data_IF_136852050004
#
_entry.id   IF_136852050004
#
_cell.length_a   1.000
_cell.length_b   1.000
_cell.length_c   1.000
_cell.angle_alpha   90.00
_cell.angle_beta   90.00
_cell.angle_gamma   90.00
#
_symmetry.space_group_name_H-M   'P 1'
#
loop_
_entity.id
_entity.type
_entity.pdbx_description
1 polymer ?
#
# COMPACT_ATOMS: atom_id res chain seq x y z
N UNK A 1 -3.74 14.46 18.46
CA UNK A 1 -4.47 13.27 17.82
C UNK A 1 -3.35 12.59 16.66
N UNK A 2 -2.66 11.59 16.80
CA UNK A 2 -1.88 10.99 16.04
C UNK A 2 -2.25 10.44 14.54
N UNK A 3 -2.62 10.51 13.39
CA UNK A 3 -2.95 10.20 12.69
C UNK A 3 -3.00 8.63 12.44
N UNK A 4 -4.18 7.99 12.04
CA UNK A 4 -4.27 6.83 12.16
C UNK A 4 -3.56 6.35 10.26
N UNK A 5 -2.53 5.53 10.07
CA UNK A 5 -1.79 4.74 9.30
C UNK A 5 -2.60 3.74 8.63
N UNK A 6 -2.46 3.54 7.58
CA UNK A 6 -2.53 2.42 6.84
C UNK A 6 -2.36 1.17 6.84
N UNK A 7 -0.69 0.88 7.42
CA UNK A 7 -0.44 0.14 7.75
C UNK A 7 -0.42 -0.69 9.49
N UNK A 8 -0.78 0.51 10.14
CA UNK A 8 -1.48 0.34 11.52
C UNK A 8 -2.76 -0.29 11.61
N UNK A 9 -4.17 -0.34 10.24
CA UNK A 9 -4.97 -1.33 9.97
C UNK A 9 -4.62 -2.48 9.51
N UNK A 10 -3.84 -2.69 8.57
CA UNK A 10 -3.10 -3.78 8.07
C UNK A 10 -2.51 -4.47 9.23
N UNK A 11 -1.92 -4.18 10.29
CA UNK A 11 -1.04 -4.74 11.03
C UNK A 11 -2.44 -5.70 12.11
N UNK A 12 -3.37 -4.32 12.27
CA UNK A 12 -4.22 -4.96 13.44
C UNK A 12 -5.26 -5.90 12.81
N UNK A 13 -5.60 -6.24 11.91
CA UNK A 13 -6.39 -7.80 10.58
C UNK A 13 -5.23 -8.24 10.59
N UNK A 14 -4.04 -8.41 10.29
CA UNK A 14 -2.88 -9.54 10.27
C UNK A 14 -2.86 -9.97 11.83
N UNK A 15 -3.49 -9.24 12.48
CA UNK A 15 -3.20 -9.93 14.44
C UNK A 15 -4.31 -10.07 14.53
N UNK A 16 -5.39 -10.25 13.80
CA UNK A 16 -6.95 -10.62 14.35
C UNK A 16 -7.44 -11.66 13.85
N UNK A 17 -6.60 -11.87 12.46
CA UNK A 17 -7.03 -13.28 11.68
C UNK A 17 -5.42 -14.49 12.03
N UNK A 18 -4.54 -14.11 12.72
CA UNK A 18 -3.30 -14.76 13.26
C UNK A 18 -3.88 -15.50 14.44
N UNK A 19 -4.89 -14.26 15.40
CA UNK A 19 -4.85 -14.99 16.74
C UNK A 19 -6.01 -15.93 17.48
N UNK A 20 -6.00 -17.20 16.64
CA UNK A 20 -6.00 -18.00 17.15
C UNK A 20 -5.01 -18.53 18.61
N UNK A 21 -6.13 -17.87 19.59
CA UNK A 21 -5.93 -17.84 21.31
C UNK A 21 -4.61 -18.18 21.74
N UNK A 22 -3.27 -18.48 21.51
CA UNK A 22 -2.02 -18.94 22.04
C UNK A 22 -1.38 -17.18 21.83
N UNK A 23 -1.20 -16.07 21.39
CA UNK A 23 -0.36 -15.21 21.62
C UNK A 23 -0.85 -13.83 22.57
N UNK A 24 -1.93 -14.00 22.87
CA UNK A 24 -2.33 -12.81 23.92
C UNK A 24 -1.34 -13.02 25.18
N UNK A 25 -1.00 -13.87 25.63
CA UNK A 25 -0.25 -14.32 26.96
C UNK A 25 0.87 -14.03 26.65
N UNK A 26 1.89 -14.28 25.63
CA UNK A 26 3.12 -13.61 25.38
C UNK A 26 3.28 -12.20 25.22
N UNK A 27 2.43 -11.15 25.00
CA UNK A 27 2.52 -9.79 24.41
C UNK A 27 3.09 -9.09 25.63
N UNK A 28 2.82 -9.74 26.91
CA UNK A 28 2.54 -8.69 28.41
C UNK A 28 4.29 -8.91 28.90
N UNK A 29 5.39 -9.61 28.25
CA UNK A 29 6.47 -9.76 28.61
C UNK A 29 7.63 -9.04 28.47
N UNK A 30 7.56 -8.38 27.56
CA UNK A 30 9.11 -7.94 27.18
C UNK A 30 8.62 -7.13 25.90
N UNK A 31 9.18 -5.74 26.35
CA UNK A 31 9.52 -4.38 25.47
C UNK A 31 10.54 -4.62 24.22
N UNK A 32 10.37 -5.70 23.71
CA UNK A 32 11.29 -5.73 22.60
C UNK A 32 10.79 -5.66 21.50
N UNK A 33 11.15 -4.71 20.32
CA UNK A 33 10.29 -5.02 19.07
C UNK A 33 10.64 -6.26 18.35
N UNK A 34 9.09 -6.66 18.47
CA UNK A 34 8.92 -8.18 17.27
C UNK A 34 10.14 -7.95 16.20
N UNK A 35 10.77 -9.06 16.12
CA UNK A 35 11.20 -8.81 14.50
C UNK A 35 9.99 -9.10 13.45
N UNK A 36 10.52 -8.33 12.71
CA UNK A 36 10.01 -8.25 11.32
C UNK A 36 9.56 -9.54 10.77
N UNK A 37 8.65 -10.08 10.60
CA UNK A 37 7.89 -11.30 9.81
C UNK A 37 8.43 -11.19 8.08
N UNK A 38 8.42 -11.94 7.46
CA UNK A 38 9.31 -12.45 6.66
C UNK A 38 8.28 -11.95 5.08
N UNK A 39 6.89 -11.84 5.34
CA UNK A 39 5.66 -10.87 4.53
C UNK A 39 6.12 -9.26 4.73
N UNK A 40 6.12 -8.98 5.73
CA UNK A 40 6.86 -7.28 5.85
C UNK A 40 7.85 -7.22 5.28
N UNK A 41 8.86 -7.77 5.50
CA UNK A 41 10.09 -8.06 5.08
C UNK A 41 10.17 -7.98 3.39
N UNK A 42 9.38 -8.82 2.94
CA UNK A 42 9.38 -8.94 1.26
C UNK A 42 8.01 -7.55 0.71
N UNK A 43 7.08 -7.45 1.53
CA UNK A 43 6.42 -6.43 1.22
C UNK A 43 7.22 -4.83 1.22
N UNK A 44 7.96 -4.72 2.03
CA UNK A 44 8.80 -3.52 1.99
C UNK A 44 9.91 -3.54 0.58
N UNK A 45 10.33 -4.78 0.40
CA UNK A 45 11.69 -5.11 -0.94
C UNK A 45 10.28 -4.62 -2.00
N UNK A 46 9.21 -5.18 -2.28
CA UNK A 46 8.73 -5.05 -3.43
C UNK A 46 7.85 -3.69 -3.62
N UNK A 47 7.91 -3.11 -2.81
CA UNK A 47 7.31 -1.99 -2.43
C UNK A 47 8.11 -0.93 -3.02
N UNK A 48 9.78 -0.73 -2.80
CA UNK A 48 10.73 0.18 -2.76
C UNK A 48 10.92 -0.45 -4.44
N UNK A 49 11.17 -1.58 -4.34
CA UNK A 49 11.74 -1.97 -6.36
C UNK A 49 10.69 -1.58 -7.54
N UNK A 50 9.45 -1.34 -6.66
CA UNK A 50 8.22 -0.69 -7.75
C UNK A 50 8.66 0.85 -8.02
N UNK A 51 9.03 1.20 -6.71
CA UNK A 51 9.05 2.95 -6.54
C UNK A 51 10.32 3.24 -7.07
N UNK A 52 11.79 2.07 -7.28
CA UNK A 52 12.45 2.22 -8.10
C UNK A 52 12.37 2.26 -9.44
N UNK A 53 11.43 1.46 -9.91
CA UNK A 53 11.39 1.16 -11.50
C UNK A 53 10.50 2.70 -12.26
N UNK A 54 9.48 2.73 -11.67
CA UNK A 54 9.16 3.91 -11.74
C UNK A 54 9.22 5.46 -11.69
N UNK A 55 10.70 5.43 -10.92
CA UNK A 55 11.63 6.44 -11.09
C UNK A 55 12.49 6.65 -12.24
N UNK A 56 12.87 5.57 -12.75
CA UNK A 56 14.01 5.69 -13.65
C UNK A 56 13.14 6.30 -15.13
N UNK A 57 13.35 7.00 -16.27
CA UNK A 57 12.51 7.73 -17.27
C UNK A 57 12.18 6.40 -18.15
N UNK A 58 10.92 6.72 -18.41
CA UNK A 58 10.21 5.37 -19.28
C UNK A 58 11.12 4.30 -20.75
N UNK A 59 11.83 5.41 -21.33
CA UNK A 59 12.68 4.42 -22.06
C UNK A 59 13.73 3.25 -21.64
N UNK A 60 14.16 3.55 -20.09
CA UNK A 60 14.60 3.07 -19.43
C UNK A 60 13.92 2.13 -18.63
N UNK A 61 13.13 1.70 -18.75
CA UNK A 61 12.01 0.75 -18.28
C UNK A 61 11.85 -0.58 -18.83
N UNK A 62 12.26 -1.63 -18.22
CA UNK A 62 12.32 -2.74 -18.94
C UNK A 62 11.74 -3.61 -17.75
N UNK A 63 10.57 -4.38 -17.55
CA UNK A 63 10.40 -5.92 -16.56
C UNK A 63 11.64 -6.31 -16.33
N UNK A 64 12.55 -6.95 -17.40
CA UNK A 64 13.60 -7.35 -16.78
C UNK A 64 14.60 -7.01 -15.81
N UNK A 65 14.34 -5.61 -15.53
CA UNK A 65 15.09 -5.08 -14.53
C UNK A 65 14.96 -5.15 -12.78
N UNK A 66 12.98 -5.66 -12.81
CA UNK A 66 12.36 -5.85 -11.77
C UNK A 66 12.85 -6.76 -10.85
N UNK A 67 13.19 -8.33 -11.59
CA UNK A 67 13.99 -8.77 -10.15
C UNK A 67 15.07 -8.10 -9.59
N UNK A 68 15.99 -7.27 -10.61
CA UNK A 68 17.47 -6.87 -10.31
C UNK A 68 17.17 -5.54 -9.20
N UNK A 69 15.94 -5.03 -9.00
CA UNK A 69 15.65 -4.51 -8.37
C UNK A 69 15.26 -4.32 -6.69
N UNK A 70 14.31 -5.30 -7.01
CA UNK A 70 13.90 -6.47 -6.11
C UNK A 70 15.14 -6.93 -4.99
N UNK A 71 15.92 -7.57 -5.96
CA UNK A 71 17.29 -8.10 -5.04
C UNK A 71 18.01 -6.93 -4.73
N UNK A 72 18.29 -5.76 -5.32
CA UNK A 72 19.11 -4.82 -4.30
C UNK A 72 17.99 -4.47 -3.36
N UNK A 73 16.56 -4.01 -3.16
CA UNK A 73 15.75 -4.04 -2.11
C UNK A 73 15.56 -5.13 -1.20
N UNK A 74 15.72 -6.42 -1.28
CA UNK A 74 16.06 -7.60 -0.85
C UNK A 74 16.75 -7.73 0.59
N UNK A 75 16.03 -8.43 1.82
CA UNK A 75 16.56 -8.01 3.35
C UNK A 75 17.65 -9.17 2.99
N UNK A 76 18.55 -9.12 3.85
CA UNK A 76 19.69 -10.26 4.59
C UNK A 76 19.17 -11.05 5.66
N UNK A 77 17.96 -10.73 5.75
CA UNK A 77 17.36 -11.29 7.15
C UNK A 77 16.95 -12.71 7.03
N UNK A 78 17.44 -13.77 6.37
CA UNK A 78 17.07 -14.95 6.00
C UNK A 78 16.26 -16.11 7.07
N UNK A 79 16.63 -15.78 8.03
CA UNK A 79 16.42 -16.43 9.79
C UNK A 79 14.84 -16.16 9.80
N UNK A 80 14.12 -14.83 9.32
CA UNK A 80 13.01 -14.53 9.39
C UNK A 80 11.93 -14.80 8.13
N UNK A 81 12.57 -15.94 7.53
CA UNK A 81 11.56 -17.29 6.59
C UNK A 81 12.00 -18.37 7.35
N UNK A 82 10.93 -19.34 6.80
CA UNK A 82 10.58 -20.65 7.03
C UNK A 82 12.03 -21.55 6.85
N UNK A 83 12.64 -21.18 5.79
CA UNK A 83 13.97 -21.49 4.94
C UNK A 83 14.51 -20.75 4.23
N UNK A 84 16.02 -21.37 4.13
CA UNK A 84 16.72 -20.43 2.94
C UNK A 84 16.34 -20.75 1.68
N UNK A 85 15.62 -21.86 1.18
CA UNK A 85 14.93 -22.39 0.29
C UNK A 85 13.51 -21.59 0.11
N UNK A 86 12.73 -21.36 0.54
CA UNK A 86 11.39 -20.48 1.28
C UNK A 86 12.27 -19.02 0.82
N UNK A 87 13.22 -18.69 1.05
CA UNK A 87 13.78 -17.00 1.25
C UNK A 87 14.07 -17.08 0.06
N UNK A 88 14.83 -17.92 -0.86
CA UNK A 88 14.98 -17.80 -2.41
C UNK A 88 13.79 -17.71 -3.46
N UNK A 89 13.17 -18.72 -3.18
CA UNK A 89 11.57 -19.06 -3.77
C UNK A 89 10.68 -18.00 -3.83
N UNK A 90 10.74 -17.07 -2.78
CA UNK A 90 9.72 -15.91 -2.58
C UNK A 90 10.38 -14.87 -3.17
N UNK A 91 11.83 -14.58 -3.38
CA UNK A 91 12.48 -13.85 -3.92
C UNK A 91 11.95 -13.88 -5.33
N UNK A 92 12.39 -15.29 -5.76
CA UNK A 92 12.45 -15.26 -7.51
C UNK A 92 10.78 -15.25 -8.28
N UNK A 93 9.81 -15.71 -7.28
CA UNK A 93 8.54 -15.04 -7.71
C UNK A 93 7.74 -13.90 -7.51
N UNK A 94 8.01 -13.54 -6.58
CA UNK A 94 7.87 -12.07 -6.36
C UNK A 94 8.22 -11.28 -8.04
N UNK A 95 10.14 -11.41 -8.10
CA UNK A 95 10.47 -10.73 -9.36
C UNK A 95 9.83 -11.03 -10.30
N UNK A 96 9.84 -12.40 -10.70
CA UNK A 96 8.84 -12.75 -11.95
C UNK A 96 7.56 -12.56 -12.33
N UNK A 97 6.78 -12.32 -11.26
CA UNK A 97 5.30 -11.66 -10.92
C UNK A 97 5.41 -10.18 -11.40
N UNK A 98 6.38 -9.79 -10.60
CA UNK A 98 6.23 -8.16 -10.64
C UNK A 98 6.81 -7.87 -12.08
N UNK A 99 7.89 -8.53 -12.98
CA UNK A 99 8.02 -8.55 -14.59
C UNK A 99 6.92 -8.60 -15.50
N UNK A 100 6.12 -10.01 -14.93
CA UNK A 100 4.72 -10.31 -15.88
C UNK A 100 3.76 -9.44 -16.03
N UNK A 101 3.67 -8.80 -14.56
CA UNK A 101 2.57 -7.58 -14.34
C UNK A 101 2.32 -6.51 -14.69
N UNK A 102 3.90 -5.82 -14.73
CA UNK A 102 4.54 -4.39 -14.93
C UNK A 102 4.90 -4.43 -17.16
N UNK A 103 4.55 -6.15 -17.44
CA UNK A 103 4.82 -6.22 -19.08
C UNK A 103 3.86 -5.01 -19.72
N UNK A 104 4.50 -4.60 -20.59
CA UNK A 104 3.91 -3.26 -21.44
C UNK A 104 3.50 -2.32 -20.51
N UNK A 105 3.96 -1.89 -19.55
CA UNK A 105 3.40 -0.81 -18.79
C UNK A 105 4.69 0.49 -18.47
N UNK A 106 5.83 -0.38 -19.56
CA UNK A 106 7.05 0.87 -19.29
C UNK A 106 7.07 2.47 -19.68
N UNK A 107 5.85 2.77 -20.75
CA UNK A 107 5.60 4.07 -20.90
C UNK A 107 4.07 4.63 -19.85
N UNK A 108 3.82 3.82 -19.13
CA UNK A 108 2.83 4.52 -17.50
C UNK A 108 3.72 5.39 -17.33
N UNK A 109 3.41 6.52 -16.92
CA UNK A 109 3.62 7.69 -16.33
C UNK A 109 3.08 7.75 -14.99
N UNK A 110 3.39 7.65 -13.65
CA UNK A 110 2.43 7.67 -12.19
C UNK A 110 1.78 9.24 -11.71
N UNK A 111 1.08 9.59 -11.81
CA UNK A 111 0.64 10.86 -10.89
C UNK A 111 1.03 10.88 -9.59
N UNK A 112 1.19 9.65 -9.18
CA UNK A 112 1.71 9.70 -7.27
C UNK A 112 2.51 8.65 -7.79
N UNK A 113 3.69 8.57 -6.71
CA UNK A 113 4.47 7.76 -6.82
C UNK A 113 5.46 7.30 -5.35
N UNK A 114 4.81 6.04 -4.71
CA UNK A 114 5.19 6.18 -3.34
C UNK A 114 5.15 7.78 -1.99
N UNK A 115 3.83 8.27 -2.59
CA UNK A 115 3.82 9.38 -1.60
C UNK A 115 2.69 9.16 -0.20
N UNK A 116 3.36 9.66 0.75
CA UNK A 116 2.09 9.91 1.96
C UNK A 116 1.54 11.15 1.88
N UNK A 117 0.26 10.94 2.08
CA UNK A 117 -1.00 11.97 2.20
C UNK A 117 -1.57 11.41 3.38
N UNK A 118 -1.72 13.09 3.91
CA UNK A 118 -2.74 12.67 5.22
C UNK A 118 -4.16 13.23 4.59
N UNK A 119 -5.64 13.04 5.65
CA UNK A 119 -6.47 14.50 5.41
C UNK A 119 -7.10 14.18 6.80
N UNK A 120 -8.50 14.86 6.75
CA UNK A 120 -9.26 14.81 7.97
C UNK A 120 -10.77 13.95 7.50
N UNK A 121 -10.87 13.31 7.82
CA UNK A 121 -11.96 12.68 7.65
C UNK A 121 -13.36 13.21 8.62
N UNK A 122 -14.45 14.14 8.03
CA UNK A 122 -15.53 14.62 8.65
C UNK A 122 -15.89 13.67 9.43
N UNK A 123 -16.59 12.30 9.16
CA UNK A 123 -18.02 11.67 9.63
C UNK A 123 -16.73 10.28 11.12
N UNK A 124 -15.56 9.84 10.73
CA UNK A 124 -14.78 9.60 11.66
C UNK A 124 -14.36 10.48 12.91
N UNK A 125 -14.25 11.87 12.50
CA UNK A 125 -13.33 13.02 13.43
C UNK A 125 -12.25 12.46 13.57
N UNK A 126 -11.69 11.84 12.72
CA UNK A 126 -10.02 11.16 12.61
C UNK A 126 -9.07 12.16 11.33
N UNK A 127 -7.89 12.03 11.85
CA UNK A 127 -6.67 12.42 10.66
C UNK A 127 -6.46 10.76 10.01
N UNK A 128 -6.68 10.57 8.88
CA UNK A 128 -6.14 9.67 8.30
C UNK A 128 -4.66 9.96 7.39
N UNK A 129 -3.65 8.99 7.01
CA UNK A 129 -2.55 8.64 6.75
C UNK A 129 -2.59 7.47 5.73
N UNK A 130 -2.12 7.93 4.39
CA UNK A 130 -2.42 6.66 3.49
C UNK A 130 -0.57 7.22 2.86
N UNK A 131 -0.09 5.61 2.40
CA UNK A 131 1.37 5.39 1.37
C UNK A 131 0.31 5.07 -0.05
N UNK A 132 0.15 5.79 -0.94
CA UNK A 132 0.17 5.50 -1.82
C UNK A 132 1.42 4.93 -2.89
N UNK A 133 1.14 3.48 -3.11
CA UNK A 133 2.24 2.99 -3.95
C UNK A 133 2.20 3.85 -5.42
N UNK A 134 1.13 3.58 -5.88
CA UNK A 134 1.08 4.09 -7.27
C UNK A 134 -0.53 4.72 -7.52
N UNK A 135 -0.32 6.17 -8.17
CA UNK A 135 -1.75 6.60 -8.72
C UNK A 135 -1.46 6.73 -10.25
N UNK A 136 -2.24 6.11 -11.24
CA UNK A 136 -2.27 6.28 -12.48
C UNK A 136 -3.16 7.31 -12.81
N UNK A 137 -3.15 8.04 -13.83
CA UNK A 137 -4.26 8.43 -14.50
C UNK A 137 -5.62 7.50 -15.35
N UNK A 138 -6.44 8.34 -15.11
CA UNK A 138 -7.15 7.00 -15.76
C UNK A 138 -7.59 7.07 -17.06
N UNK A 139 -7.21 6.96 -18.08
CA UNK A 139 -7.38 7.45 -19.48
C UNK A 139 -8.89 7.41 -20.09
N UNK A 140 -9.19 8.55 -20.88
CA UNK A 140 -10.67 8.62 -21.32
C UNK A 140 -10.18 7.63 -22.63
N UNK A 141 -10.95 6.71 -22.74
CA UNK A 141 -11.50 5.70 -23.76
C UNK A 141 -12.09 6.89 -25.21
N UNK A 142 -12.36 7.79 -24.82
CA UNK A 142 -12.67 8.78 -26.04
C UNK A 142 -11.25 9.12 -26.76
N UNK A 143 -11.43 8.65 -27.89
CA UNK A 143 -10.30 9.28 -29.05
C UNK A 143 -10.02 10.59 -29.57
N UNK A 144 -9.97 11.21 -28.44
CA UNK A 144 -9.01 12.49 -28.52
C UNK A 144 -7.31 12.47 -27.93
N UNK A 145 -6.88 12.14 -28.58
CA UNK A 145 -5.06 12.44 -28.12
C UNK A 145 -4.93 13.39 -27.33
N UNK A 146 -5.12 13.66 -26.31
CA UNK A 146 -4.19 14.54 -25.47
C UNK A 146 -2.79 15.31 -25.80
N UNK A 147 -2.97 16.02 -26.17
CA UNK A 147 -1.57 16.56 -26.69
C UNK A 147 -0.26 16.39 -25.44
N UNK A 148 0.39 15.73 -26.38
CA UNK A 148 1.44 14.86 -25.20
C UNK A 148 2.37 15.54 -24.75
N UNK A 149 2.13 16.75 -24.10
CA UNK A 149 3.18 17.60 -23.64
C UNK A 149 3.12 18.39 -22.39
N UNK A 150 2.03 17.58 -21.69
CA UNK A 150 1.71 17.79 -20.62
C UNK A 150 2.48 16.59 -19.17
N UNK A 151 3.04 16.99 -18.13
CA UNK A 151 3.48 16.24 -17.27
C UNK A 151 2.07 15.91 -16.15
N UNK A 152 1.51 15.49 -16.26
CA UNK A 152 0.67 14.96 -14.65
C UNK A 152 0.94 14.93 -13.52
N UNK A 153 0.19 15.85 -13.05
CA UNK A 153 0.92 16.06 -11.46
C UNK A 153 -0.32 15.77 -10.24
N UNK A 154 0.56 15.87 -9.02
CA UNK A 154 -0.04 15.46 -7.82
C UNK A 154 -1.25 16.55 -7.90
N UNK A 155 -1.18 17.76 -8.27
CA UNK A 155 -1.65 18.74 -8.39
C UNK A 155 -3.02 18.69 -9.43
N UNK A 156 -3.68 17.59 -10.49
CA UNK A 156 -3.93 17.40 -11.55
C UNK A 156 -5.34 16.52 -10.86
N UNK A 157 -4.92 15.58 -9.22
CA UNK A 157 -5.86 14.93 -8.65
C UNK A 157 -6.39 15.97 -7.52
N UNK A 158 -5.87 17.38 -7.08
CA UNK A 158 -6.83 18.39 -6.64
C UNK A 158 -7.82 18.59 -7.68
N UNK A 159 -7.27 18.88 -8.66
CA UNK A 159 -8.30 19.76 -9.87
C UNK A 159 -9.49 18.69 -10.33
N UNK A 160 -9.43 17.32 -9.87
CA UNK A 160 -10.80 16.81 -10.41
C UNK A 160 -10.72 15.90 -11.43
N UNK A 161 -9.05 15.11 -11.40
CA UNK A 161 -8.49 14.27 -12.67
C UNK A 161 -9.11 13.23 -12.77
N UNK A 162 -9.50 12.26 -13.69
CA UNK A 162 -10.01 10.83 -13.12
C UNK A 162 -8.49 10.19 -13.19
N UNK A 163 -8.73 8.86 -12.04
CA UNK A 163 -7.53 8.31 -11.12
C UNK A 163 -7.56 6.92 -10.90
N UNK A 164 -6.75 6.06 -11.00
CA UNK A 164 -6.38 4.86 -10.59
C UNK A 164 -5.71 4.60 -9.38
N UNK A 165 -6.24 3.83 -8.32
CA UNK A 165 -5.60 3.51 -7.67
C UNK A 165 -4.30 2.09 -7.58
N UNK A 166 -3.51 1.57 -7.02
CA UNK A 166 -2.55 0.62 -7.50
C UNK A 166 -1.62 0.34 -6.55
N UNK A 167 -2.02 -0.82 -5.91
CA UNK A 167 -1.11 -1.46 -4.52
C UNK A 167 -1.09 -2.92 -5.08
N UNK A 168 0.24 -3.40 -4.81
CA UNK A 168 1.02 -4.35 -5.26
C UNK A 168 1.46 -4.69 -3.67
N UNK A 169 1.12 -6.27 -3.77
CA UNK A 169 1.11 -7.11 -2.35
C UNK A 169 1.61 -8.15 -2.09
N UNK A 170 2.20 -8.47 -1.04
CA UNK A 170 2.82 -10.02 -1.11
C UNK A 170 1.78 -10.95 -0.51
N UNK A 171 0.66 -10.31 0.49
CA UNK A 171 0.03 -11.29 1.20
C UNK A 171 -1.41 -10.96 -0.11
N UNK A 172 -2.28 -12.14 0.26
CA UNK A 172 -3.35 -12.83 -0.43
C UNK A 172 -4.50 -12.95 0.53
N UNK A 173 -4.66 -12.23 1.79
CA UNK A 173 -5.50 -12.25 2.63
C UNK A 173 -6.78 -11.59 1.63
N UNK A 174 -8.11 -12.00 1.63
CA UNK A 174 -9.22 -11.44 1.12
C UNK A 174 -9.61 -10.24 2.45
N UNK A 175 -9.55 -10.31 3.46
CA UNK A 175 -9.72 -9.77 4.50
C UNK A 175 -8.55 -7.98 4.54
N UNK A 176 -7.51 -8.35 4.79
CA UNK A 176 -6.52 -6.91 3.94
C UNK A 176 -6.91 -6.39 3.12
N UNK A 177 -7.43 -6.90 2.13
CA UNK A 177 -7.91 -6.57 0.81
C UNK A 177 -8.95 -5.51 0.66
N UNK A 178 -9.65 -6.13 0.93
CA UNK A 178 -11.16 -5.86 1.47
C UNK A 178 -11.15 -4.74 2.08
N UNK A 179 -10.08 -4.29 3.32
CA UNK A 179 -9.94 -3.53 4.11
C UNK A 179 -9.36 -2.54 3.58
N UNK A 180 -8.05 -2.50 2.69
CA UNK A 180 -7.25 -1.75 2.04
C UNK A 180 -8.26 -0.98 0.88
N UNK A 181 -9.34 -1.75 0.34
CA UNK A 181 -10.19 -1.24 -0.71
C UNK A 181 -10.65 0.17 -0.07
N UNK A 182 -11.77 -0.55 1.37
CA UNK A 182 -12.68 0.16 1.98
C UNK A 182 -11.90 1.43 2.67
N UNK A 183 -10.26 1.62 2.89
CA UNK A 183 -9.70 2.86 3.75
C UNK A 183 -9.41 3.90 2.58
N UNK A 184 -8.92 3.08 1.34
CA UNK A 184 -8.83 4.12 0.12
C UNK A 184 -10.09 4.66 -0.05
N UNK A 185 -10.72 4.16 -0.17
CA UNK A 185 -12.45 5.00 -0.64
C UNK A 185 -12.89 5.81 0.31
N UNK A 186 -12.49 5.96 1.64
CA UNK A 186 -12.75 6.40 2.90
C UNK A 186 -11.57 7.40 2.61
N UNK A 187 -10.29 7.70 2.50
CA UNK A 187 -8.88 8.31 2.22
C UNK A 187 -9.55 8.96 1.06
N UNK A 188 -9.80 8.55 0.25
CA UNK A 188 -10.10 9.26 -1.67
C UNK A 188 -11.05 10.29 -1.13
N UNK A 189 -12.35 9.98 -0.73
CA UNK A 189 -13.62 10.56 -0.83
C UNK A 189 -13.34 12.22 0.29
N UNK A 190 -12.14 11.96 1.08
CA UNK A 190 -11.94 13.27 1.66
C UNK A 190 -10.48 14.35 1.59
N UNK A 191 -9.89 13.53 0.65
CA UNK A 191 -9.04 14.18 -0.08
C UNK A 191 -8.60 14.79 -1.48
N UNK A 192 -9.58 13.55 -2.26
CA UNK A 192 -9.78 14.48 -3.38
C UNK A 192 -11.21 14.50 -3.88
N UNK A 193 -11.54 15.51 -4.43
CA UNK A 193 -12.57 16.06 -5.23
C UNK A 193 -13.84 14.79 -5.66
N UNK A 194 -12.89 13.50 -6.27
CA UNK A 194 -13.05 12.76 -6.69
C UNK A 194 -13.09 11.10 -6.46
N UNK A 195 -13.57 10.18 -6.17
CA UNK A 195 -13.65 8.72 -5.94
C UNK A 195 -12.51 7.85 -7.15
N UNK A 196 -11.50 7.48 -7.42
CA UNK A 196 -10.93 7.05 -8.05
C UNK A 196 -11.70 6.22 -8.85
N UNK A 197 -11.54 5.83 -10.16
CA UNK A 197 -12.03 5.45 -11.34
C UNK A 197 -12.52 3.53 -10.59
N UNK A 198 -11.05 2.93 -10.06
CA UNK A 198 -10.75 1.45 -9.55
C UNK A 198 -10.26 2.11 -8.64
N UNK A 199 -9.60 1.15 -7.59
CA UNK A 199 -8.62 0.32 -7.08
C UNK A 199 -8.32 -0.94 -7.30
N UNK A 200 -7.50 -1.30 -8.08
CA UNK A 200 -6.66 -2.26 -8.23
C UNK A 200 -5.31 -2.92 -7.33
N UNK A 201 -5.72 -4.27 -6.61
CA UNK A 201 -4.41 -5.05 -6.23
C UNK A 201 -4.09 -5.76 -6.84
N UNK A 202 -2.90 -6.24 -7.05
CA UNK A 202 -2.20 -7.15 -7.33
C UNK A 202 -1.17 -7.81 -6.16
N UNK A 203 -1.97 -9.59 -5.90
CA UNK A 203 -1.05 -10.21 -4.92
C UNK A 203 0.01 -10.81 -6.24
N UNK A 204 1.24 -10.77 -5.25
CA UNK A 204 2.30 -11.39 -6.11
C UNK A 204 2.49 -12.97 -5.60
N UNK A 205 2.04 -13.16 -4.89
CA UNK A 205 1.91 -14.58 -4.46
C UNK A 205 1.32 -15.42 -5.30
N UNK A 206 -0.09 -15.00 -5.70
CA UNK A 206 -1.16 -15.90 -6.03
C UNK A 206 -0.87 -15.27 -7.59
N UNK A 207 -0.84 -14.72 -8.36
CA UNK A 207 -1.27 -13.66 -9.55
C UNK A 207 -2.20 -13.01 -9.78
N UNK A 208 -3.44 -13.28 -8.63
CA UNK A 208 -4.48 -12.53 -9.01
C UNK A 208 -4.55 -11.35 -8.60
N UNK A 209 -5.84 -10.60 -9.76
CA UNK A 209 -5.93 -9.06 -9.59
C UNK A 209 -7.09 -8.89 -8.80
N UNK A 210 -7.21 -7.97 -7.90
CA UNK A 210 -8.42 -7.82 -7.28
C UNK A 210 -8.99 -6.03 -7.90
N UNK A 211 -10.10 -5.86 -8.29
CA UNK A 211 -10.36 -4.39 -9.13
C UNK A 211 -12.10 -4.22 -8.34
N UNK A 212 -11.81 -2.92 -7.44
CA UNK A 212 -12.61 -2.33 -6.62
C UNK A 212 -13.27 -1.09 -7.45
N UNK A 213 -14.54 -0.94 -7.97
CA UNK A 213 -15.06 0.51 -8.07
C UNK A 213 -15.65 0.99 -7.43
N UNK A 214 -14.76 2.17 -6.53
CA UNK A 214 -15.42 2.58 -5.86
C UNK A 214 -16.67 3.60 -6.24
N UNK A 215 -18.10 3.68 -5.46
CA UNK A 215 -19.04 4.41 -5.74
C UNK A 215 -19.63 5.40 -4.42
N UNK A 216 -20.04 6.18 -4.92
CA UNK A 216 -20.83 7.32 -3.63
C UNK A 216 -22.04 7.06 -3.40
N UNK A 217 -22.93 5.84 -3.59
CA UNK A 217 -23.41 5.09 -2.68
C UNK A 217 -23.10 4.26 -2.21
N UNK A 218 -22.04 3.99 -2.39
CA UNK A 218 -21.22 2.25 -1.04
C UNK A 218 -20.27 3.48 -0.53
N UNK A 219 -19.85 4.51 0.02
CA UNK A 219 -19.23 5.36 0.72
C UNK A 219 -19.48 5.20 2.04
N UNK A 220 -20.59 5.09 2.34
CA UNK A 220 -21.47 4.78 3.53
C UNK A 220 -20.61 3.41 4.11
N UNK A 221 -20.90 2.55 3.15
CA UNK A 221 -20.62 1.07 3.44
C UNK A 221 -19.39 1.46 3.94
N UNK A 222 -18.24 1.61 3.53
CA UNK A 222 -16.94 1.90 3.46
C UNK A 222 -16.22 2.75 4.92
N UNK A 223 -17.43 3.94 5.46
CA UNK A 223 -16.80 4.34 6.45
C UNK A 223 -17.56 3.40 7.81
N UNK A 224 -18.27 2.84 7.76
CA UNK A 224 -18.96 1.71 8.59
C UNK A 224 -18.00 1.01 8.54
N UNK A 225 -17.57 0.17 7.39
CA UNK A 225 -16.44 -0.37 7.67
C UNK A 225 -14.99 0.00 8.43
N UNK A 226 -14.41 1.21 8.47
CA UNK A 226 -13.51 1.94 8.66
C UNK A 226 -13.43 1.90 10.10
N UNK A 227 -14.68 2.73 10.71
CA UNK A 227 -15.36 2.47 11.87
C UNK A 227 -15.17 1.38 12.81
N UNK A 228 -15.64 0.88 12.31
CA UNK A 228 -15.69 -0.95 13.01
C UNK A 228 -13.75 -1.55 13.30
N UNK A 229 -13.32 -1.07 11.89
CA UNK A 229 -12.36 -1.71 11.99
C UNK A 229 -11.55 -1.09 13.23
N UNK A 230 -11.25 0.62 13.26
CA UNK A 230 -10.96 1.40 14.17
C UNK A 230 -11.17 1.01 15.57
N UNK A 231 -12.68 0.64 15.72
CA UNK A 231 -13.06 0.58 17.25
C UNK A 231 -12.29 -1.04 17.86
N UNK A 232 -11.57 -1.89 17.03
CA UNK A 232 -10.90 -2.56 17.38
C UNK A 232 -9.32 -2.68 17.81
N UNK A 233 -8.75 -1.24 17.34
CA UNK A 233 -7.60 -0.81 18.16
C UNK A 233 -7.55 -0.53 18.84
N UNK A 234 -6.88 -1.12 20.04
CA UNK A 234 -6.64 -0.51 21.57
C UNK A 234 -6.95 1.01 21.53
N UNK A 235 -7.54 1.32 22.94
CA UNK A 235 -7.25 2.86 23.12
C UNK A 235 -5.92 3.37 23.78
N UNK A 236 -5.62 4.50 23.03
CA UNK A 236 -4.44 4.42 22.77
C UNK A 236 -4.47 5.06 24.36
N UNK A 237 -3.14 4.40 25.12
CA UNK A 237 -2.80 5.18 26.62
C UNK A 237 -2.48 6.34 26.36
N UNK A 238 -2.77 7.12 27.13
CA UNK A 238 -2.18 8.66 26.82
C UNK A 238 -0.93 8.41 26.48
N UNK A 239 -0.19 9.48 25.67
CA UNK A 239 0.94 9.13 25.34
C UNK A 239 1.79 10.29 26.37
N UNK A 240 2.83 9.27 27.38
CA UNK A 240 3.58 10.46 27.55
C UNK A 240 4.42 11.11 26.94
N UNK A 241 4.56 12.11 26.56
CA UNK A 241 5.63 12.68 25.58
C UNK A 241 6.73 12.22 25.79
N UNK A 242 7.09 11.19 24.63
CA UNK A 242 8.51 10.99 24.29
C UNK A 242 8.92 11.47 23.41
N UNK A 243 10.17 12.30 23.15
CA UNK A 243 10.31 12.93 22.41
C UNK A 243 10.74 12.63 20.61
N UNK A 244 10.15 13.53 19.82
CA UNK A 244 10.45 13.37 18.45
C UNK A 244 11.89 12.78 17.75
N UNK A 245 12.30 11.76 18.24
CA UNK A 245 13.93 11.96 17.55
C UNK A 245 13.75 10.40 16.98
N UNK A 246 12.80 9.58 16.64
CA UNK A 246 13.18 8.45 16.08
C UNK A 246 12.21 8.23 15.39
N UNK A 247 12.03 8.96 14.53
CA UNK A 247 12.04 9.25 13.08
C UNK A 247 12.46 9.02 11.71
N UNK A 248 13.90 9.13 11.79
CA UNK A 248 14.43 9.31 10.95
C UNK A 248 15.80 7.97 10.58
N UNK A 249 15.16 7.13 10.47
CA UNK A 249 15.51 5.81 9.99
C UNK A 249 14.90 5.09 8.29
N UNK A 250 13.90 5.57 7.81
CA UNK A 250 13.38 5.53 7.10
C UNK A 250 13.78 6.49 5.71
N UNK A 251 15.03 6.86 5.89
CA UNK A 251 15.30 7.84 4.45
C UNK A 251 16.70 7.71 4.40
N UNK A 252 17.27 6.43 3.87
CA UNK A 252 18.95 6.40 3.48
C UNK A 252 18.83 4.89 2.52
#
# INVERSE_FOLDING_TARGET
MEPIRDYKLEELLRSAVSDGCERRQARAATGALRPLHWRQLSQYALSHAINDYFALPSQARHPQLLPVLLERRWTNRCGAFDSLEHFVQIRQRLGSEMARLLEGRHGDEPLLRFEQWETHHPQLRRRLSMIFQLVMSAEVEDGCAADGSRLETADDLRNGQRYIVQKYVVDDSEELLRAFCHYTTVFCSSAFPRLPERIEIYSLLTGRCEVMHPASNHLQQSVDYVRLALSLLPAEAPSCEKSAEEAICWVN
#
